data_IF_790999955309
#
_entry.id   IF_790999955309
#
_cell.length_a   1.000
_cell.length_b   1.000
_cell.length_c   1.000
_cell.angle_alpha   90.00
_cell.angle_beta   90.00
_cell.angle_gamma   90.00
#
_symmetry.space_group_name_H-M   'P 1'
#
loop_
_entity.id
_entity.type
_entity.pdbx_description
1 polymer ?
#
# COMPACT_ATOMS: atom_id res chain seq x y z
N UNK A 1 -4.23 -8.57 17.07
CA UNK A 1 -3.95 -7.49 16.76
C UNK A 1 -5.06 -6.54 17.17
N UNK A 2 -4.35 -5.25 17.67
CA UNK A 2 -5.30 -4.46 18.37
C UNK A 2 -5.07 -3.03 17.07
N UNK A 3 -5.57 -1.73 17.52
CA UNK A 3 -5.35 -0.65 16.55
C UNK A 3 -3.38 0.03 16.48
N UNK A 4 -3.05 -0.02 17.69
CA UNK A 4 -1.60 0.37 17.98
C UNK A 4 -0.76 -0.49 16.47
N UNK A 5 -0.89 -1.98 16.97
CA UNK A 5 -0.15 -3.06 16.00
C UNK A 5 -0.56 -2.63 14.78
N UNK A 6 -1.98 -2.51 14.36
CA UNK A 6 -2.34 -2.16 13.02
C UNK A 6 -2.02 -0.88 12.13
N UNK A 7 -1.99 0.11 12.93
CA UNK A 7 -1.22 1.77 12.27
C UNK A 7 0.17 1.22 12.47
N UNK A 8 0.85 0.43 12.89
CA UNK A 8 2.51 0.47 13.00
C UNK A 8 2.77 -0.21 11.24
N UNK A 9 1.75 -1.81 10.91
CA UNK A 9 1.80 -2.38 9.76
C UNK A 9 1.21 -1.43 9.00
N UNK A 10 0.91 -0.69 8.89
CA UNK A 10 0.33 0.04 7.80
C UNK A 10 1.28 1.44 7.65
N UNK A 11 2.25 2.06 8.81
CA UNK A 11 3.18 2.71 8.69
C UNK A 11 4.60 1.86 7.35
N UNK A 12 4.62 0.65 8.02
CA UNK A 12 5.64 -0.17 7.45
C UNK A 12 5.16 -0.17 5.50
N UNK A 13 4.17 -0.37 5.66
CA UNK A 13 3.15 -0.52 4.53
C UNK A 13 3.61 0.56 3.06
N UNK A 14 3.16 2.04 4.10
CA UNK A 14 3.20 3.44 3.55
C UNK A 14 4.55 3.75 3.29
N UNK A 15 5.86 3.11 4.00
CA UNK A 15 7.19 3.79 3.93
C UNK A 15 7.68 2.50 3.05
N UNK A 16 7.31 1.35 2.54
CA UNK A 16 7.59 0.16 1.78
C UNK A 16 7.25 1.14 0.21
N UNK A 17 5.98 1.44 0.12
CA UNK A 17 5.23 1.99 -0.91
C UNK A 17 6.14 3.52 -1.69
N UNK A 18 6.53 4.25 -0.80
CA UNK A 18 7.08 5.53 -0.94
C UNK A 18 8.65 5.16 -1.98
N UNK A 19 9.31 4.34 -1.37
CA UNK A 19 10.24 3.94 -1.82
C UNK A 19 10.47 2.73 -3.03
N UNK A 20 9.19 2.15 -3.27
CA UNK A 20 8.71 1.75 -4.76
C UNK A 20 8.56 2.58 -5.45
N UNK A 21 8.18 4.07 -4.92
CA UNK A 21 7.30 4.89 -5.93
C UNK A 21 8.55 5.89 -6.31
N UNK A 22 9.48 6.34 -5.14
CA UNK A 22 10.36 7.12 -5.72
C UNK A 22 11.55 6.05 -6.91
N UNK A 23 11.66 4.73 -6.56
CA UNK A 23 12.54 4.61 -7.24
C UNK A 23 11.48 4.07 -8.74
N UNK A 24 10.67 3.75 -9.14
CA UNK A 24 9.99 3.48 -10.24
C UNK A 24 9.62 5.18 -10.99
N UNK A 25 10.31 6.38 -10.36
CA UNK A 25 9.79 7.47 -11.04
C UNK A 25 11.06 7.86 -11.34
N UNK A 26 11.92 6.96 -11.20
CA UNK A 26 13.23 7.19 -11.78
C UNK A 26 13.63 6.46 -13.49
N UNK A 27 12.26 5.65 -13.49
CA UNK A 27 12.42 4.60 -14.76
C UNK A 27 12.08 5.41 -15.71
N UNK A 28 12.61 5.38 -17.18
CA UNK A 28 11.73 5.47 -17.97
C UNK A 28 10.57 5.58 -18.12
N UNK A 29 9.19 6.32 -18.79
CA UNK A 29 8.42 6.00 -18.78
C UNK A 29 7.75 4.97 -19.64
N UNK A 30 8.34 4.99 -21.14
CA UNK A 30 8.40 3.90 -21.56
C UNK A 30 8.73 2.53 -20.68
N UNK A 31 9.30 2.05 -20.81
CA UNK A 31 9.71 0.89 -19.55
C UNK A 31 9.00 0.38 -18.17
N UNK A 32 8.16 1.53 -17.96
CA UNK A 32 7.38 1.64 -16.35
C UNK A 32 6.36 0.69 -17.08
N UNK A 33 5.35 1.21 -18.91
CA UNK A 33 4.79 0.94 -19.29
C UNK A 33 4.27 -0.37 -19.53
N UNK A 34 5.32 -1.12 -20.22
CA UNK A 34 5.91 -2.67 -20.76
C UNK A 34 5.67 -3.41 -19.95
N UNK A 35 5.03 -4.42 -20.85
CA UNK A 35 4.37 -5.70 -19.74
C UNK A 35 5.27 -6.54 -19.69
N UNK A 36 5.73 -6.49 -18.14
CA UNK A 36 6.99 -7.66 -18.03
C UNK A 36 6.51 -9.12 -16.79
N UNK A 37 5.12 -8.98 -16.51
CA UNK A 37 4.75 -10.01 -15.68
C UNK A 37 4.37 -11.33 -16.43
N UNK A 38 4.10 -12.50 -16.18
CA UNK A 38 3.47 -13.76 -16.80
C UNK A 38 2.01 -13.00 -16.48
N UNK A 39 1.07 -12.32 -16.05
CA UNK A 39 -0.28 -11.88 -15.68
C UNK A 39 -0.24 -10.84 -16.98
N UNK A 40 0.72 -10.30 -17.56
CA UNK A 40 0.51 -9.18 -18.39
C UNK A 40 0.81 -7.70 -18.06
N UNK A 41 0.81 -7.81 -16.79
CA UNK A 41 0.95 -6.06 -15.77
C UNK A 41 2.05 -5.69 -16.25
N UNK A 42 2.14 -4.53 -16.15
CA UNK A 42 3.66 -3.35 -16.06
C UNK A 42 3.97 -3.15 -14.71
N UNK A 43 5.75 -2.77 -14.88
CA UNK A 43 5.92 -1.94 -13.46
C UNK A 43 4.58 -0.85 -12.83
N UNK A 44 3.80 -0.03 -14.02
CA UNK A 44 2.90 1.21 -13.62
C UNK A 44 1.86 0.25 -13.21
N UNK A 45 1.18 -1.01 -13.95
CA UNK A 45 0.33 -1.21 -13.81
C UNK A 45 0.21 -1.98 -12.49
N UNK A 46 1.41 -2.52 -11.67
CA UNK A 46 1.26 -3.30 -11.03
C UNK A 46 1.06 -2.57 -9.60
N UNK A 47 1.68 -0.91 -9.49
CA UNK A 47 1.81 0.06 -8.68
C UNK A 47 0.40 0.67 -8.41
N UNK A 48 -0.11 0.53 -9.65
CA UNK A 48 -1.76 1.41 -9.91
C UNK A 48 -2.73 0.14 -9.47
N UNK A 49 -2.22 -0.71 -9.61
CA UNK A 49 -3.33 -2.24 -8.75
C UNK A 49 -3.39 -1.72 -7.21
N UNK A 50 -1.97 -1.95 -6.83
CA UNK A 50 -1.91 -1.59 -5.21
C UNK A 50 -2.86 -0.50 -4.56
N UNK A 51 -2.79 0.58 -5.11
CA UNK A 51 -3.32 2.08 -4.84
C UNK A 51 -4.77 1.88 -5.22
N UNK A 52 -5.42 1.30 -6.36
CA UNK A 52 -6.49 1.06 -7.00
C UNK A 52 -7.06 -0.16 -5.71
N UNK A 53 -6.69 -0.92 -5.47
CA UNK A 53 -7.52 -1.99 -4.45
C UNK A 53 -7.47 -1.59 -3.09
N UNK A 54 -6.47 -1.08 -2.46
CA UNK A 54 -6.49 0.04 -1.38
C UNK A 54 -7.55 0.93 -0.98
N UNK A 55 -7.59 1.72 -2.64
CA UNK A 55 -8.71 2.60 -2.22
C UNK A 55 -10.01 2.31 -2.49
N UNK A 56 -10.33 1.13 -3.04
CA UNK A 56 -11.78 0.49 -3.06
C UNK A 56 -11.85 -0.43 -1.63
N UNK A 57 -10.95 -1.10 -0.72
CA UNK A 57 -11.22 -1.48 0.51
C UNK A 57 -11.41 -0.67 1.67
N UNK A 58 -10.88 0.93 1.24
CA UNK A 58 -10.83 1.66 1.97
C UNK A 58 -12.26 2.70 2.17
N UNK A 59 -12.80 2.59 1.20
CA UNK A 59 -13.94 3.27 0.63
C UNK A 59 -15.41 1.63 1.82
N UNK A 60 -14.81 0.36 1.22
CA UNK A 60 -15.67 -0.23 2.02
C UNK A 60 -15.75 -0.64 3.10
N UNK A 61 -14.59 0.27 3.72
CA UNK A 61 -14.65 0.21 5.58
C UNK A 61 -15.04 1.39 6.19
N UNK A 62 -15.02 2.79 4.88
CA UNK A 62 -16.26 4.00 5.26
C UNK A 62 -17.71 3.53 4.84
N UNK A 63 -17.69 3.04 4.81
CA UNK A 63 -19.08 2.45 4.10
C UNK A 63 -19.84 2.78 2.54
N UNK A 64 -19.26 3.36 2.04
CA UNK A 64 -19.23 4.18 0.67
C UNK A 64 -19.06 3.78 -0.19
N UNK A 65 -20.07 3.73 -0.98
CA UNK A 65 -20.75 2.77 -2.27
C UNK A 65 -20.04 3.71 -3.75
N UNK A 66 -19.27 4.23 -3.47
CA UNK A 66 -18.38 4.79 -4.87
C UNK A 66 -17.31 3.97 -5.29
N UNK A 67 -17.49 3.77 -6.41
CA UNK A 67 -16.33 3.05 -7.31
C UNK A 67 -15.75 4.48 -8.31
N UNK A 68 -14.38 4.55 -7.52
CA UNK A 68 -13.71 5.61 -8.72
C UNK A 68 -12.79 4.39 -9.75
N UNK A 69 -12.51 4.43 -11.13
CA UNK A 69 -12.19 3.86 -11.78
C UNK A 69 -10.67 4.71 -11.70
N UNK A 70 -9.12 4.21 -10.94
CA UNK A 70 -8.17 4.22 -10.67
C UNK A 70 -7.46 3.89 -11.77
N UNK A 71 -7.33 4.73 -13.21
CA UNK A 71 -6.20 4.02 -13.84
C UNK A 71 -5.54 5.40 -14.39
N UNK A 72 -4.34 5.75 -13.82
CA UNK A 72 -3.19 6.78 -14.63
C UNK A 72 -2.40 6.05 -15.50
N UNK A 73 -1.85 7.15 -16.53
CA UNK A 73 -1.05 6.80 -17.43
C UNK A 73 0.29 6.73 -17.47
N UNK A 74 0.70 7.01 -15.76
CA UNK A 74 2.11 7.53 -15.64
C UNK A 74 2.32 6.89 -14.19
N UNK A 75 3.61 6.58 -13.85
CA UNK A 75 4.22 5.92 -12.44
C UNK A 75 3.89 7.69 -11.14
N UNK A 76 4.37 8.75 -12.30
CA UNK A 76 3.89 10.08 -11.21
C UNK A 76 2.30 10.34 -11.14
N UNK A 77 1.31 9.76 -11.99
CA UNK A 77 0.00 10.13 -11.70
C UNK A 77 -0.24 8.93 -10.65
N UNK A 78 0.32 7.72 -10.32
CA UNK A 78 0.72 6.29 -9.41
C UNK A 78 0.40 7.45 -8.22
N UNK A 79 1.87 7.94 -8.13
CA UNK A 79 2.58 8.42 -6.92
C UNK A 79 1.27 9.46 -6.32
N UNK A 80 0.81 10.73 -7.68
CA UNK A 80 0.33 11.37 -7.03
C UNK A 80 -1.09 10.62 -6.30
N UNK A 81 -1.96 9.69 -7.03
CA UNK A 81 -3.02 9.25 -6.50
C UNK A 81 -2.87 8.03 -4.89
N UNK A 82 -1.87 7.59 -5.15
CA UNK A 82 -1.20 7.22 -3.81
C UNK A 82 -1.02 8.26 -2.40
N UNK A 83 -0.26 9.41 -2.73
CA UNK A 83 -0.46 10.22 -1.87
C UNK A 83 -2.18 10.63 -1.43
N UNK A 84 -2.62 11.12 -2.11
CA UNK A 84 -4.04 11.31 -2.06
C UNK A 84 -4.73 10.27 -1.07
N UNK A 85 -4.24 9.04 -1.77
CA UNK A 85 -5.25 8.24 -0.60
C UNK A 85 -4.82 7.56 0.49
N UNK A 86 -3.13 8.17 0.90
CA UNK A 86 -2.93 7.70 1.99
C UNK A 86 -3.10 9.17 2.87
N UNK A 87 -3.77 10.28 2.36
CA UNK A 87 -4.03 10.84 3.47
C UNK A 87 -5.18 10.51 4.52
N UNK A 88 -6.13 9.83 3.20
CA UNK A 88 -7.67 9.53 3.62
C UNK A 88 -7.22 8.28 4.49
N UNK A 89 -6.69 7.63 3.85
CA UNK A 89 -6.09 6.38 4.82
C UNK A 89 -5.89 6.74 6.23
N UNK A 90 -5.00 7.71 6.54
CA UNK A 90 -4.23 8.14 7.59
C UNK A 90 -5.27 8.99 8.61
N UNK A 91 -6.51 9.95 8.22
CA UNK A 91 -7.92 10.07 8.51
C UNK A 91 -8.24 8.52 8.89
N UNK A 92 -8.55 8.11 8.42
CA UNK A 92 -9.49 6.73 8.78
C UNK A 92 -9.40 6.29 10.17
N UNK A 93 -7.44 5.97 10.02
CA UNK A 93 -6.49 4.88 10.69
C UNK A 93 -6.87 5.43 12.32
N UNK A 94 -6.63 6.90 11.73
CA UNK A 94 -6.05 7.78 13.27
C UNK A 94 -7.83 7.77 14.13
N UNK A 95 -8.63 8.03 13.68
CA UNK A 95 -10.43 7.63 13.91
C UNK A 95 -10.53 6.39 14.65
N UNK A 96 -9.77 4.79 14.17
CA UNK A 96 -10.50 3.97 14.84
C UNK A 96 -9.92 3.93 16.14
N UNK A 97 -11.28 3.04 17.04
CA UNK A 97 -11.28 2.82 18.60
C UNK A 97 -10.56 1.35 18.93
N UNK A 98 -10.64 0.88 19.36
CA UNK A 98 -10.20 -0.88 19.23
C UNK A 98 -11.92 -1.81 19.11
N UNK A 99 -13.01 -0.77 19.50
CA UNK A 99 -13.96 -1.13 19.56
C UNK A 99 -14.98 -1.57 18.28
N UNK A 100 -14.02 -0.38 17.14
CA UNK A 100 -14.30 -0.62 15.49
C UNK A 100 -13.93 -1.49 14.80
N UNK A 101 -12.52 -2.65 15.29
CA UNK A 101 -11.79 -3.62 14.73
C UNK A 101 -12.69 -5.01 14.25
N UNK A 102 -13.56 -4.91 15.73
CA UNK A 102 -14.81 -6.08 15.42
C UNK A 102 -15.70 -5.86 14.16
N UNK A 103 -15.93 -4.48 14.02
CA UNK A 103 -16.84 -4.41 13.41
C UNK A 103 -17.55 -5.35 11.83
N UNK A 104 -18.23 -5.40 11.57
CA UNK A 104 -18.69 -5.94 10.17
C UNK A 104 -18.26 -5.49 8.96
N UNK A 105 -17.63 -5.98 8.07
CA UNK A 105 -17.54 -5.67 6.85
C UNK A 105 -18.29 -6.53 5.62
N UNK A 106 -18.55 -6.10 4.21
CA UNK A 106 -19.44 -6.86 3.42
C UNK A 106 -18.60 -7.18 2.77
N UNK A 107 -18.47 -8.62 2.10
CA UNK A 107 -17.34 -9.27 1.28
C UNK A 107 -18.48 -9.62 0.28
N UNK A 108 -18.41 -8.88 -1.24
CA UNK A 108 -18.84 -9.30 -2.06
C UNK A 108 -18.82 -10.59 -2.85
N UNK A 109 -19.81 -11.52 -3.00
CA UNK A 109 -20.88 -11.76 -2.72
C UNK A 109 -21.19 -13.04 -2.25
N UNK A 110 -21.73 -13.25 -1.02
CA UNK A 110 -22.43 -14.61 -0.87
C UNK A 110 -23.09 -14.67 1.06
N UNK A 111 -24.14 -15.38 1.23
CA UNK A 111 -24.83 -15.05 2.65
C UNK A 111 -24.20 -15.15 4.15
N UNK A 112 -22.52 -15.65 3.71
CA UNK A 112 -21.94 -15.78 5.05
C UNK A 112 -20.06 -14.76 4.85
N UNK A 113 -20.20 -14.03 4.47
CA UNK A 113 -19.11 -13.69 3.53
C UNK A 113 -18.69 -12.14 4.52
N UNK A 114 -19.12 -12.40 6.04
CA UNK A 114 -18.76 -11.32 6.90
C UNK A 114 -17.42 -11.45 7.72
N UNK A 115 -16.23 -10.75 7.05
CA UNK A 115 -14.96 -10.37 7.86
C UNK A 115 -15.17 -9.10 8.52
N UNK A 116 -13.83 -8.91 10.05
CA UNK A 116 -14.06 -7.94 10.46
C UNK A 116 -13.24 -6.36 9.93
N UNK A 117 -13.60 -5.89 10.41
CA UNK A 117 -12.83 -4.50 9.88
C UNK A 117 -10.97 -4.96 9.91
N UNK A 118 -10.72 -5.39 11.09
CA UNK A 118 -9.25 -5.70 11.37
C UNK A 118 -9.04 -6.86 10.28
N UNK A 119 -10.06 -7.50 10.06
CA UNK A 119 -9.57 -8.71 9.05
C UNK A 119 -9.49 -8.22 7.32
N UNK A 120 -10.18 -7.05 7.13
CA UNK A 120 -9.73 -6.07 6.19
C UNK A 120 -8.65 -5.43 5.92
N UNK A 121 -8.55 -4.57 6.85
CA UNK A 121 -7.24 -3.99 6.77
C UNK A 121 -5.73 -5.09 6.67
N UNK A 122 -6.13 -6.16 7.31
CA UNK A 122 -4.95 -7.15 7.50
C UNK A 122 -4.81 -7.05 5.79
N UNK A 123 -6.08 -8.01 5.31
CA UNK A 123 -6.29 -8.18 3.76
C UNK A 123 -5.35 -7.44 3.02
N UNK A 124 -5.38 -5.96 3.41
CA UNK A 124 -4.64 -5.26 2.31
C UNK A 124 -3.43 -4.60 2.33
N UNK A 125 -3.30 -4.81 3.75
CA UNK A 125 -1.69 -5.20 4.32
C UNK A 125 -0.85 -6.19 3.27
N UNK A 126 -1.28 -7.36 3.51
CA UNK A 126 -1.08 -8.60 3.02
C UNK A 126 -1.31 -8.88 1.78
N UNK A 127 -2.07 -8.41 0.92
CA UNK A 127 -2.05 -8.07 -0.29
C UNK A 127 -1.29 -7.03 -1.24
N UNK A 128 -1.28 -6.08 -0.35
CA UNK A 128 0.07 -4.67 -0.73
C UNK A 128 1.01 -4.88 -0.94
N UNK A 129 1.40 -6.41 0.39
CA UNK A 129 3.31 -6.43 0.21
C UNK A 129 3.21 -7.54 -0.76
N UNK A 130 2.25 -8.44 -1.06
CA UNK A 130 2.69 -9.23 -2.27
C UNK A 130 2.99 -8.99 -3.35
N UNK A 131 2.46 -7.22 -3.85
CA UNK A 131 2.48 -6.75 -5.51
C UNK A 131 3.80 -5.98 -4.68
N UNK A 132 3.86 -5.47 -3.89
CA UNK A 132 5.25 -4.94 -3.88
C UNK A 132 6.56 -5.64 -3.86
N UNK A 133 6.88 -6.79 -3.11
CA UNK A 133 7.83 -7.61 -3.94
C UNK A 133 7.69 -7.87 -5.32
N UNK A 134 6.29 -8.14 -5.84
CA UNK A 134 6.54 -8.12 -7.37
C UNK A 134 6.75 -6.90 -8.01
N UNK A 135 6.65 -5.72 -7.57
CA UNK A 135 6.94 -4.50 -7.83
C UNK A 135 8.65 -4.34 -7.56
N UNK A 136 9.49 -4.82 -6.69
CA UNK A 136 10.39 -4.58 -6.34
C UNK A 136 11.14 -5.44 -7.25
N UNK A 137 11.20 -6.80 -7.52
CA UNK A 137 11.59 -7.74 -8.38
C UNK A 137 11.87 -6.96 -9.39
N UNK A 138 10.68 -6.33 -10.29
CA UNK A 138 10.22 -5.57 -11.80
C UNK A 138 12.09 -4.89 -11.25
N UNK A 139 11.66 -3.74 -10.49
CA UNK A 139 12.41 -2.68 -10.57
C UNK A 139 13.57 -2.84 -10.35
N UNK A 140 13.97 -4.53 -9.89
CA UNK A 140 15.93 -4.66 -9.83
C UNK A 140 16.16 -5.13 -10.88
N UNK A 141 15.06 -5.60 -11.91
CA UNK A 141 15.46 -6.30 -12.95
C UNK A 141 15.70 -5.14 -14.11
N UNK A 142 15.19 -3.99 -13.70
CA UNK A 142 15.30 -2.45 -14.70
C UNK A 142 16.87 -1.92 -14.38
N UNK A 143 17.03 -2.52 -13.14
CA UNK A 143 18.31 -1.37 -12.09
C UNK A 143 18.30 -0.60 -11.63
N UNK A 144 16.93 -0.65 -10.87
CA UNK A 144 16.53 0.30 -9.94
C UNK A 144 16.26 -0.28 -8.51
N UNK A 145 16.79 -1.48 -8.13
CA UNK A 145 16.23 -2.06 -7.19
C UNK A 145 15.81 -0.35 -5.67
N UNK A 146 14.93 -1.08 -5.04
CA UNK A 146 14.49 -0.39 -3.66
C UNK A 146 15.30 -0.69 -2.73
N UNK A 147 16.04 -2.04 -2.80
CA UNK A 147 16.65 -2.46 -1.32
C UNK A 147 15.87 -3.03 -0.78
N UNK A 148 16.19 -3.43 0.63
CA UNK A 148 15.17 -4.18 1.43
C UNK A 148 13.50 -3.89 1.54
N UNK A 149 12.63 -4.19 1.88
CA UNK A 149 11.37 -3.80 2.17
C UNK A 149 10.57 -4.41 3.15
N UNK A 150 11.68 -5.03 4.09
CA UNK A 150 11.54 -6.29 5.36
C UNK A 150 11.02 -5.27 6.52
N UNK A 151 10.37 -5.67 7.32
CA UNK A 151 9.54 -4.98 8.55
C UNK A 151 10.81 -4.88 9.29
N UNK A 152 11.73 -5.46 9.58
CA UNK A 152 12.59 -5.08 10.54
C UNK A 152 13.48 -4.07 10.23
N UNK A 153 13.92 -3.91 8.67
CA UNK A 153 14.34 -2.41 8.31
C UNK A 153 13.79 -1.28 8.12
N UNK A 154 12.06 -1.38 8.67
CA UNK A 154 11.56 -0.27 8.42
C UNK A 154 11.78 -0.03 9.98
N UNK A 155 11.77 -0.71 11.07
CA UNK A 155 12.52 -0.58 12.51
C UNK A 155 13.88 -0.16 12.68
N UNK A 156 14.58 0.01 12.22
CA UNK A 156 15.93 0.37 11.96
C UNK A 156 16.02 1.37 11.31
N UNK A 157 15.52 1.95 10.48
CA UNK A 157 14.76 3.34 9.59
C UNK A 157 14.40 3.84 10.62
N UNK A 158 13.28 3.70 11.29
CA UNK A 158 12.52 4.97 11.95
C UNK A 158 13.28 4.84 13.39
N UNK A 159 13.89 4.12 13.82
CA UNK A 159 14.79 4.38 14.95
C UNK A 159 15.85 5.40 14.49
N UNK A 160 16.77 5.84 13.25
CA UNK A 160 17.31 6.27 13.05
C UNK A 160 17.05 7.77 12.78
N UNK A 161 15.76 7.94 12.76
CA UNK A 161 14.97 9.49 12.62
C UNK A 161 14.36 9.46 13.92
N UNK A 162 15.03 9.52 14.94
CA UNK A 162 14.47 9.90 16.28
C UNK A 162 15.86 10.59 16.79
N UNK A 163 15.70 11.69 17.69
CA UNK A 163 16.62 12.30 18.21
C UNK A 163 17.50 12.27 18.91
N UNK A 164 17.80 11.02 19.27
CA UNK A 164 18.55 10.01 20.42
C UNK A 164 19.73 9.52 19.51
N UNK A 165 19.51 9.35 18.21
CA UNK A 165 20.62 8.98 17.66
C UNK A 165 21.74 9.74 16.35
N UNK A 166 21.10 10.88 16.31
CA UNK A 166 22.07 12.11 15.86
C UNK A 166 23.09 12.57 17.03
N UNK A 167 24.02 11.86 16.98
CA UNK A 167 25.20 12.21 17.75
C UNK A 167 25.66 13.35 16.88
N UNK A 168 26.62 14.05 17.84
CA UNK A 168 27.36 15.51 17.41
C UNK A 168 27.86 15.57 16.02
#
# INVERSE_FOLDING_TARGET
MDAVGLRELYDHHAWSMDRLLARALEVPPKRTAEPSRPDGLSLRDTLAHIVSAEGRWLRRFQRREEHVRFRPDSVAGVASGWMALQAEVRTFLADLEPADLGRAIERDPGPRDRGTLAAGITHVLMHSAQHSAEAAELLTRLGYSPGQLDYMEFLDMRELDLPFHRSP
#
